data_IF_499583729410
#
_entry.id   IF_499583729410
#
_cell.length_a   1.000
_cell.length_b   1.000
_cell.length_c   1.000
_cell.angle_alpha   90.00
_cell.angle_beta   90.00
_cell.angle_gamma   90.00
#
_symmetry.space_group_name_H-M   'P 1'
#
loop_
_entity.id
_entity.type
_entity.pdbx_description
1 polymer ?
#
# COMPACT_ATOMS: atom_id res chain seq x y z
N UNK A 1 14.43 15.92 2.15
CA UNK A 1 13.94 14.70 1.74
C UNK A 1 12.44 15.12 0.84
N UNK A 2 12.53 14.51 -0.31
CA UNK A 2 11.11 14.53 -0.71
C UNK A 2 9.95 14.21 -1.25
N UNK A 3 8.81 14.36 -1.04
CA UNK A 3 7.80 13.30 -1.28
C UNK A 3 7.76 12.10 -1.38
N UNK A 4 8.14 11.73 -2.55
CA UNK A 4 8.77 10.87 -3.29
C UNK A 4 9.36 9.88 -2.41
N UNK A 5 10.64 10.30 -1.80
CA UNK A 5 11.79 9.51 -0.76
C UNK A 5 10.92 9.34 0.47
N UNK A 6 10.30 10.39 1.16
CA UNK A 6 9.12 9.92 1.60
C UNK A 6 8.05 8.81 1.86
N UNK A 7 7.51 8.77 0.69
CA UNK A 7 6.63 7.76 0.39
C UNK A 7 7.46 6.15 0.81
N UNK A 8 8.71 6.52 -0.37
CA UNK A 8 9.05 5.31 -0.65
C UNK A 8 9.76 4.57 1.04
N UNK A 9 9.75 5.34 1.63
CA UNK A 9 10.29 5.38 3.33
C UNK A 9 9.40 4.58 3.76
N UNK A 10 7.58 5.00 3.93
CA UNK A 10 6.78 4.99 4.24
C UNK A 10 6.15 3.40 3.89
N UNK A 11 6.36 3.33 2.65
CA UNK A 11 6.42 2.11 2.07
C UNK A 11 6.87 0.89 2.64
N UNK A 12 8.07 0.93 2.61
CA UNK A 12 9.25 -0.01 3.12
C UNK A 12 8.35 -0.41 4.51
N UNK A 13 8.46 0.80 5.11
CA UNK A 13 8.22 0.38 6.82
C UNK A 13 6.63 -0.36 6.76
N UNK A 14 5.25 0.21 6.32
CA UNK A 14 4.62 -1.07 5.68
C UNK A 14 4.54 -2.02 5.19
N UNK A 15 5.50 -2.11 4.26
CA UNK A 15 5.56 -3.76 4.19
C UNK A 15 6.23 -4.58 5.13
N UNK A 16 7.55 -4.40 5.59
CA UNK A 16 8.13 -4.91 6.42
C UNK A 16 7.74 -5.25 7.73
N UNK A 17 5.94 -4.80 8.40
CA UNK A 17 5.43 -4.36 9.66
C UNK A 17 4.41 -5.73 8.90
N UNK A 18 3.47 -5.52 7.60
CA UNK A 18 2.31 -6.91 7.24
C UNK A 18 3.19 -7.82 7.31
N UNK A 19 4.22 -7.91 6.22
CA UNK A 19 4.36 -8.82 5.79
C UNK A 19 5.50 -9.97 7.11
N UNK A 20 6.10 -9.22 7.47
CA UNK A 20 6.76 -9.77 9.09
C UNK A 20 5.52 -10.87 9.85
N UNK A 21 4.24 -9.84 10.22
CA UNK A 21 3.03 -9.86 11.29
C UNK A 21 2.37 -11.11 10.02
N UNK A 22 2.51 -11.82 8.88
CA UNK A 22 2.01 -12.57 8.26
C UNK A 22 3.26 -13.75 8.12
N UNK A 23 4.06 -13.96 9.31
CA UNK A 23 5.40 -15.05 8.87
C UNK A 23 6.58 -15.10 7.84
N UNK A 24 5.63 -13.96 6.85
CA UNK A 24 6.47 -14.51 5.58
C UNK A 24 7.91 -13.15 5.72
N UNK A 25 9.08 -14.31 6.18
CA UNK A 25 10.52 -13.10 6.32
C UNK A 25 10.86 -12.84 5.25
N UNK A 26 10.33 -11.58 5.57
CA UNK A 26 10.99 -10.52 4.03
C UNK A 26 12.57 -10.27 4.40
N UNK A 27 13.45 -10.38 3.98
CA UNK A 27 15.05 -10.10 3.67
C UNK A 27 14.20 -8.79 3.07
N UNK A 28 13.55 -7.49 4.03
CA UNK A 28 13.48 -6.41 3.94
C UNK A 28 14.44 -5.73 4.38
N UNK A 29 15.57 -4.99 4.19
CA UNK A 29 16.41 -4.51 4.08
C UNK A 29 16.14 -3.44 5.54
N UNK A 30 15.19 -3.21 5.45
CA UNK A 30 14.44 -1.95 7.07
C UNK A 30 13.93 -2.42 7.81
N UNK A 31 14.22 -3.69 8.47
CA UNK A 31 13.42 -4.57 10.02
C UNK A 31 13.51 -3.86 11.11
N UNK A 32 14.10 -2.57 11.35
CA UNK A 32 14.24 -1.59 12.37
C UNK A 32 12.95 -0.64 12.48
N UNK A 33 12.34 -0.23 13.66
CA UNK A 33 11.33 0.49 14.02
C UNK A 33 10.84 1.75 12.98
N UNK A 34 10.07 1.82 12.74
CA UNK A 34 9.48 3.33 12.44
C UNK A 34 10.13 4.55 12.60
N UNK A 35 10.61 5.20 12.00
CA UNK A 35 10.81 6.82 12.67
C UNK A 35 10.36 7.35 11.63
N UNK A 36 9.65 8.36 12.57
CA UNK A 36 9.39 9.64 11.89
C UNK A 36 9.94 10.75 11.43
N UNK A 37 9.67 11.17 9.93
CA UNK A 37 10.46 11.45 8.95
C UNK A 37 9.53 12.54 8.49
N UNK A 38 9.62 14.32 8.59
CA UNK A 38 8.86 15.31 8.29
C UNK A 38 7.62 15.40 8.44
N UNK A 39 7.03 15.20 7.44
CA UNK A 39 5.35 15.25 7.25
C UNK A 39 4.80 13.96 8.22
N UNK A 40 5.73 12.73 7.99
CA UNK A 40 5.15 11.85 8.26
C UNK A 40 5.70 10.79 10.06
N UNK A 41 4.39 11.13 10.42
CA UNK A 41 4.13 11.13 12.01
C UNK A 41 4.02 9.63 11.81
N UNK A 42 4.29 9.23 13.22
CA UNK A 42 3.71 7.70 13.32
C UNK A 42 2.16 7.34 13.18
N UNK A 43 1.51 8.36 13.58
CA UNK A 43 0.05 7.88 13.79
C UNK A 43 -0.29 7.79 12.13
N UNK A 44 -0.02 8.86 11.36
CA UNK A 44 -0.04 9.04 10.04
C UNK A 44 0.00 7.50 9.41
N UNK A 45 2.23 6.71 9.71
CA UNK A 45 1.79 5.53 9.36
C UNK A 45 1.13 4.74 9.92
N UNK A 46 0.52 4.39 10.60
CA UNK A 46 -0.91 3.54 11.74
C UNK A 46 -1.79 3.64 10.43
N UNK A 47 -2.61 4.96 10.24
CA UNK A 47 -3.64 4.94 9.78
C UNK A 47 -3.43 4.47 8.31
N UNK A 48 -2.27 4.86 7.40
CA UNK A 48 -1.96 4.65 6.27
C UNK A 48 -2.05 3.50 6.06
N UNK A 49 -1.22 2.31 6.91
CA UNK A 49 -1.10 0.59 7.02
C UNK A 49 -2.58 0.07 7.39
N UNK A 50 -3.12 0.81 8.52
CA UNK A 50 -4.33 -0.20 8.70
C UNK A 50 -5.49 0.31 7.08
N UNK A 51 -5.36 1.41 6.98
CA UNK A 51 -6.02 1.67 5.52
C UNK A 51 -5.79 0.64 4.61
N UNK A 52 -4.68 0.52 4.34
CA UNK A 52 -3.97 -0.73 3.55
C UNK A 52 -4.97 -2.21 3.55
N UNK A 53 -4.52 -2.32 4.53
CA UNK A 53 -4.10 -3.82 5.55
C UNK A 53 -6.27 -4.22 5.12
N UNK A 54 -7.32 -2.83 5.49
CA UNK A 54 -8.42 -2.94 5.52
C UNK A 54 -8.94 -3.58 4.21
N UNK A 55 -8.26 -2.39 3.41
CA UNK A 55 -8.93 -2.40 1.78
C UNK A 55 -8.21 -2.89 0.88
N UNK A 56 -7.11 -3.64 1.25
CA UNK A 56 -6.52 -5.20 0.54
C UNK A 56 -7.48 -6.12 0.48
N UNK A 57 -8.11 -6.38 1.45
CA UNK A 57 -9.20 -7.71 1.11
C UNK A 57 -10.56 -7.30 0.50
N UNK A 58 -10.83 -6.43 0.49
CA UNK A 58 -12.01 -5.96 -0.64
C UNK A 58 -11.71 -5.85 -2.35
N UNK A 59 -10.61 -4.81 -2.02
CA UNK A 59 -9.84 -4.01 -3.53
C UNK A 59 -9.22 -5.67 -4.25
N UNK A 60 -8.86 -6.47 -3.56
CA UNK A 60 -7.91 -7.60 -4.70
C UNK A 60 -8.85 -8.44 -5.45
N UNK A 61 -10.43 -8.49 -4.84
CA UNK A 61 -11.49 -9.45 -5.07
C UNK A 61 -11.68 -9.12 -6.80
N UNK A 62 -11.56 -8.03 -7.12
CA UNK A 62 -11.91 -7.88 -8.45
C UNK A 62 -10.66 -8.38 -9.34
N UNK A 63 -9.52 -8.35 -9.06
CA UNK A 63 -8.60 -8.51 -9.81
C UNK A 63 -8.12 -10.10 -10.01
N UNK A 64 -8.56 -10.95 -9.13
CA UNK A 64 -8.67 -11.83 -9.17
C UNK A 64 -8.35 -12.96 -10.28
N UNK A 65 -9.62 -12.53 -10.73
CA UNK A 65 -9.56 -13.49 -12.06
C UNK A 65 -8.67 -12.95 -13.80
N UNK A 66 -8.78 -11.54 -13.06
CA UNK A 66 -7.39 -10.96 -14.03
C UNK A 66 -5.80 -11.37 -14.05
N UNK A 67 -5.65 -11.91 -12.66
CA UNK A 67 -4.61 -12.60 -12.51
C UNK A 67 -4.20 -13.80 -12.89
N UNK A 68 -5.34 -14.33 -12.88
CA UNK A 68 -5.30 -16.37 -13.13
C UNK A 68 -4.45 -16.30 -14.44
N UNK A 69 -4.99 -15.24 -15.32
CA UNK A 69 -4.87 -15.63 -16.65
C UNK A 69 -3.91 -14.71 -17.14
N UNK A 70 -3.20 -13.18 -16.37
CA UNK A 70 -1.97 -12.57 -17.13
C UNK A 70 -1.17 -13.46 -17.21
N UNK A 71 0.07 -12.85 -17.98
CA UNK A 71 1.51 -13.29 -18.17
C UNK A 71 2.44 -12.27 -16.92
N UNK A 72 1.52 -11.89 -16.17
CA UNK A 72 2.27 -11.29 -14.83
C UNK A 72 4.05 -11.75 -14.55
N UNK A 73 3.49 -13.12 -14.24
CA UNK A 73 4.51 -13.88 -13.07
C UNK A 73 5.83 -14.26 -14.78
N UNK A 74 5.73 -14.07 -16.08
CA UNK A 74 6.45 -14.70 -16.99
C UNK A 74 7.72 -14.00 -16.83
N UNK A 75 8.03 -12.63 -16.59
CA UNK A 75 9.29 -11.63 -15.98
C UNK A 75 8.93 -10.59 -14.91
N UNK A 76 10.03 -10.35 -14.36
CA UNK A 76 9.70 -9.03 -13.56
C UNK A 76 9.33 -7.64 -14.43
N UNK A 77 10.11 -7.62 -15.67
CA UNK A 77 9.19 -6.08 -17.11
C UNK A 77 7.88 -6.50 -16.67
N UNK A 78 7.13 -7.63 -17.25
CA UNK A 78 6.08 -8.28 -17.02
C UNK A 78 4.71 -7.99 -15.76
N UNK A 79 5.63 -7.98 -14.65
CA UNK A 79 5.42 -7.76 -13.02
C UNK A 79 5.16 -6.20 -13.35
N UNK A 80 5.93 -5.24 -13.23
CA UNK A 80 5.71 -3.91 -13.34
C UNK A 80 5.11 -3.65 -14.18
N UNK A 81 5.04 -3.98 -15.25
CA UNK A 81 4.19 -3.70 -16.42
C UNK A 81 2.29 -3.73 -16.22
N UNK A 82 2.03 -5.12 -15.70
CA UNK A 82 0.88 -4.84 -15.30
C UNK A 82 0.71 -4.24 -13.54
N UNK A 83 2.06 -4.70 -13.02
CA UNK A 83 1.49 -3.59 -11.72
C UNK A 83 1.31 -2.35 -11.98
N UNK A 84 1.50 -1.40 -12.92
CA UNK A 84 1.24 -0.44 -13.47
C UNK A 84 0.23 0.04 -14.00
N UNK A 85 -0.54 -0.76 -15.32
CA UNK A 85 -1.57 -0.60 -16.03
C UNK A 85 -2.92 -0.29 -14.61
N UNK A 86 -2.39 -1.79 -13.56
CA UNK A 86 -3.51 -1.47 -12.69
C UNK A 86 -3.71 -0.50 -11.71
N UNK A 87 -2.74 0.03 -11.23
CA UNK A 87 -2.38 1.44 -11.31
C UNK A 87 -3.25 3.01 -11.37
N UNK A 88 -3.38 2.66 -12.76
CA UNK A 88 -3.30 3.40 -13.75
C UNK A 88 -5.13 2.94 -13.66
N UNK A 89 -5.44 1.70 -13.95
CA UNK A 89 -6.88 1.36 -13.69
C UNK A 89 -7.50 2.09 -12.60
N UNK A 90 -7.17 1.96 -11.43
CA UNK A 90 -7.33 2.07 -10.06
C UNK A 90 -7.61 3.73 -10.09
N UNK A 91 -6.80 4.04 -10.75
CA UNK A 91 -6.56 5.52 -10.23
C UNK A 91 -8.03 6.42 -11.13
N UNK A 92 -8.31 5.76 -12.32
CA UNK A 92 -9.08 6.00 -12.64
C UNK A 92 -10.81 5.65 -12.00
N UNK A 93 -11.14 5.06 -10.96
CA UNK A 93 -12.23 4.74 -10.41
C UNK A 93 -13.08 5.25 -9.39
N UNK A 94 -11.48 6.71 -9.19
CA UNK A 94 -12.36 7.29 -7.90
C UNK A 94 -11.64 8.29 -8.02
N UNK A 95 -12.77 9.52 -7.92
CA UNK A 95 -12.03 11.13 -8.21
C UNK A 95 -11.84 11.75 -7.13
N UNK A 96 -11.40 10.93 -6.01
CA UNK A 96 -10.67 11.59 -4.60
C UNK A 96 -9.25 11.35 -4.40
N UNK A 97 -8.53 12.17 -4.50
CA UNK A 97 -7.21 11.93 -4.70
C UNK A 97 -6.37 11.34 -3.57
N UNK A 98 -6.70 11.16 -2.43
CA UNK A 98 -6.54 10.25 -0.70
C UNK A 98 -6.62 8.85 -1.20
N UNK A 99 -8.30 9.05 -1.65
CA UNK A 99 -8.61 7.50 -2.27
C UNK A 99 -7.82 6.99 -2.98
N UNK A 100 -7.91 7.48 -4.03
CA UNK A 100 -6.83 7.03 -5.27
C UNK A 100 -5.24 6.67 -4.91
N UNK A 101 -4.94 7.08 -3.94
CA UNK A 101 -3.21 6.83 -3.38
C UNK A 101 -3.80 5.83 -2.70
N UNK A 102 -4.27 5.55 -2.01
CA UNK A 102 -4.80 4.73 -0.62
C UNK A 102 -5.21 2.99 -1.30
N UNK A 103 -5.98 3.70 -2.45
CA UNK A 103 -6.74 2.25 -3.60
C UNK A 103 -5.59 1.53 -4.36
N UNK A 104 -4.56 2.14 -4.70
CA UNK A 104 -3.35 2.05 -5.61
C UNK A 104 -2.66 1.57 -4.61
N UNK A 105 -2.01 1.67 -3.47
CA UNK A 105 -1.44 1.31 -2.18
C UNK A 105 -2.02 0.00 -2.03
N UNK A 106 -2.95 -0.13 -1.97
CA UNK A 106 -3.91 -1.53 -1.30
C UNK A 106 -3.94 -2.45 -2.00
N UNK A 107 -4.24 -2.42 -3.46
CA UNK A 107 -4.19 -3.62 -4.46
C UNK A 107 -2.91 -4.05 -5.05
N UNK A 108 -1.75 -2.93 -5.34
CA UNK A 108 -1.04 -3.64 -5.53
C UNK A 108 0.09 -4.43 -4.37
N UNK A 109 -0.53 -3.93 -3.10
CA UNK A 109 -0.12 -4.51 -1.84
C UNK A 109 -0.31 -6.13 -2.03
N UNK A 110 -1.46 -6.14 -2.25
CA UNK A 110 -2.63 -7.52 -1.97
C UNK A 110 -1.81 -8.00 -3.40
N UNK A 111 -1.59 -7.73 -4.11
CA UNK A 111 -1.52 -8.47 -5.35
C UNK A 111 0.10 -8.99 -4.96
N UNK A 112 1.26 -8.24 -4.59
CA UNK A 112 2.40 -8.68 -4.30
C UNK A 112 2.28 -9.96 -3.66
N UNK A 113 1.17 -9.77 -2.41
CA UNK A 113 1.24 -10.33 -1.13
C UNK A 113 0.79 -11.97 -2.28
N UNK A 114 -0.27 -11.88 -2.70
CA UNK A 114 -1.08 -13.21 -4.06
C UNK A 114 0.08 -13.77 -4.90
N UNK A 115 0.98 -12.81 -5.70
CA UNK A 115 1.92 -13.39 -6.55
C UNK A 115 2.55 -14.31 -5.35
N UNK A 116 3.36 -13.82 -4.34
CA UNK A 116 4.74 -14.20 -3.40
C UNK A 116 3.55 -15.30 -2.59
N UNK A 117 2.82 -15.41 -2.30
CA UNK A 117 1.76 -16.91 -2.01
C UNK A 117 1.98 -17.87 -2.80
N UNK A 118 1.61 -17.53 -3.99
CA UNK A 118 1.10 -18.83 -4.80
C UNK A 118 2.76 -19.24 -5.95
N UNK A 119 3.62 -18.01 -6.22
CA UNK A 119 4.40 -18.28 -7.39
C UNK A 119 5.73 -18.51 -6.31
N UNK A 120 5.93 -18.18 -5.04
CA UNK A 120 7.25 -17.84 -4.11
C UNK A 120 8.63 -16.80 -4.60
N UNK A 121 8.03 -16.21 -5.70
CA UNK A 121 8.96 -14.74 -6.39
C UNK A 121 8.45 -13.56 -5.60
N UNK A 122 9.56 -13.23 -5.26
CA UNK A 122 10.09 -12.14 -4.18
C UNK A 122 9.88 -10.43 -5.14
N UNK A 123 8.77 -10.50 -5.89
CA UNK A 123 9.01 -9.22 -7.04
C UNK A 123 8.02 -8.66 -5.95
N UNK A 124 7.46 -8.85 -4.87
CA UNK A 124 6.89 -7.50 -4.26
C UNK A 124 7.87 -6.08 -3.80
N UNK A 125 9.72 -6.62 -3.90
CA UNK A 125 10.48 -6.22 -3.51
C UNK A 125 10.22 -4.62 -4.49
N UNK A 126 10.09 -4.66 -5.83
CA UNK A 126 9.41 -3.88 -6.65
C UNK A 126 8.21 -2.73 -6.29
N UNK A 127 7.86 -2.96 -4.96
CA UNK A 127 6.11 -2.67 -5.16
C UNK A 127 6.88 -0.79 -4.73
N UNK A 128 7.22 -0.89 -3.47
CA UNK A 128 8.01 0.82 -2.94
C UNK A 128 8.24 1.55 -3.89
N UNK A 129 8.90 1.15 -5.09
CA UNK A 129 9.63 1.65 -6.63
C UNK A 129 8.14 2.05 -7.35
N UNK A 130 7.53 1.34 -7.92
CA UNK A 130 6.58 1.59 -8.29
C UNK A 130 5.31 2.25 -7.82
N UNK A 131 5.01 2.84 -6.24
CA UNK A 131 4.21 3.10 -5.74
C UNK A 131 4.69 4.54 -5.90
N UNK A 132 6.25 4.69 -5.51
CA UNK A 132 6.77 6.06 -6.01
C UNK A 132 6.62 6.94 -6.67
N UNK A 133 7.38 5.82 -7.80
CA UNK A 133 7.14 6.36 -9.36
C UNK A 133 5.12 6.80 -9.93
N UNK A 134 4.12 5.95 -8.95
CA UNK A 134 2.98 6.66 -8.92
C UNK A 134 2.60 7.67 -8.65
N UNK A 135 3.58 7.98 -7.51
CA UNK A 135 3.03 9.12 -6.48
C UNK A 135 3.89 10.54 -7.35
N UNK A 136 4.98 10.07 -7.41
CA UNK A 136 5.92 11.25 -8.46
C UNK A 136 5.55 11.89 -9.25
N UNK A 137 4.78 10.67 -10.50
CA UNK A 137 4.28 10.97 -11.86
C UNK A 137 2.94 10.91 -12.22
N UNK A 138 2.44 10.65 -11.74
CA UNK A 138 0.86 10.53 -11.67
C UNK A 138 -0.03 11.92 -10.80
N UNK A 139 -0.06 11.46 -9.42
CA UNK A 139 -0.58 12.25 -8.40
C UNK A 139 -0.31 13.30 -7.80
N UNK A 140 1.48 13.81 -8.62
CA UNK A 140 2.32 14.61 -7.35
C UNK A 140 1.61 15.86 -7.25
N UNK A 141 1.19 16.21 -8.71
CA UNK A 141 0.70 17.74 -8.92
C UNK A 141 -0.57 18.00 -8.21
N UNK A 142 -1.37 17.12 -7.75
CA UNK A 142 -2.65 17.31 -7.49
C UNK A 142 -3.06 17.11 -6.06
N UNK A 143 -1.68 16.31 -5.38
CA UNK A 143 -1.58 15.81 -4.35
C UNK A 143 -0.97 17.10 -3.45
N UNK A 144 0.17 17.27 -3.90
CA UNK A 144 0.60 18.67 -3.54
C UNK A 144 -0.52 20.21 -3.62
N UNK A 145 -1.20 20.41 -4.38
CA UNK A 145 -2.28 21.11 -4.76
C UNK A 145 -2.98 20.90 -3.67
N UNK A 146 -3.62 19.67 -2.87
CA UNK A 146 -4.27 19.57 -1.92
C UNK A 146 -3.41 19.65 -0.46
N UNK A 147 -2.63 20.03 0.05
CA UNK A 147 -1.87 20.05 1.12
C UNK A 147 -1.76 18.33 1.41
N UNK A 148 -1.11 17.70 0.29
CA UNK A 148 -0.18 16.51 0.74
C UNK A 148 -0.65 15.71 1.88
N UNK A 149 0.18 15.47 2.38
CA UNK A 149 0.30 14.56 3.73
C UNK A 149 -0.24 15.24 4.68
N UNK A 150 -0.08 16.28 4.60
CA UNK A 150 -1.15 16.67 6.31
C UNK A 150 -2.89 16.67 6.18
N UNK A 151 -3.07 17.04 4.96
CA UNK A 151 -4.57 16.17 4.29
C UNK A 151 -5.11 15.30 4.27
N UNK A 152 -4.43 14.24 3.83
CA UNK A 152 -4.13 13.22 4.40
C UNK A 152 -4.73 12.24 4.94
N UNK A 153 -3.92 13.06 6.13
CA UNK A 153 -3.74 12.34 7.83
C UNK A 153 -5.43 12.89 8.00
N UNK A 154 -5.52 14.11 7.75
CA UNK A 154 -7.57 14.71 8.04
C UNK A 154 -8.60 13.56 7.54
N UNK A 155 -8.15 13.70 6.16
CA UNK A 155 -9.00 12.49 5.15
C UNK A 155 -9.38 10.87 6.11
N UNK A 156 -8.12 10.38 6.29
CA UNK A 156 -7.79 9.19 6.98
C UNK A 156 -9.14 9.41 8.07
N UNK A 157 -8.44 10.11 9.24
CA UNK A 157 -9.34 10.24 10.28
C UNK A 157 -10.83 10.45 10.38
N UNK A 158 -11.15 10.59 9.14
CA UNK A 158 -12.28 10.85 9.00
C UNK A 158 -13.23 10.06 8.30
N UNK A 159 -12.37 8.59 7.73
CA UNK A 159 -12.71 7.34 7.21
C UNK A 159 -13.60 6.71 8.38
N UNK A 160 -14.94 6.52 8.19
CA UNK A 160 -15.31 4.85 9.30
C UNK A 160 -14.73 3.44 8.97
N UNK A 161 -14.43 3.47 7.96
CA UNK A 161 -13.61 2.26 7.97
C UNK A 161 -12.70 1.68 8.84
N UNK A 162 -11.27 2.63 8.98
CA UNK A 162 -10.70 2.64 9.88
C UNK A 162 -11.07 3.07 11.51
N UNK A 163 -12.49 3.93 11.62
CA UNK A 163 -12.50 3.84 13.11
C UNK A 163 -12.92 1.88 13.64
N UNK A 164 -13.69 1.30 12.53
CA UNK A 164 -14.34 0.17 12.66
C UNK A 164 -13.34 -1.34 13.34
N UNK A 165 -12.03 -0.71 13.10
CA UNK A 165 -10.63 -1.78 13.05
C UNK A 165 -10.37 -1.20 14.07
N UNK A 166 -10.57 -0.73 15.26
CA UNK A 166 -10.30 -0.38 16.50
C UNK A 166 -10.88 -2.13 17.35
N UNK A 167 -12.07 -2.52 16.87
CA UNK A 167 -12.65 -4.17 17.02
C UNK A 167 -11.28 -5.15 16.67
N UNK A 168 -10.79 -4.71 15.15
CA UNK A 168 -10.34 -5.89 14.44
C UNK A 168 -8.44 -5.71 15.14
N UNK A 169 -7.84 -4.66 15.68
CA UNK A 169 -6.66 -4.73 17.10
C UNK A 169 -6.75 -5.73 17.95
N UNK A 170 -7.77 -5.83 19.04
CA UNK A 170 -8.36 -6.89 19.87
C UNK A 170 -7.65 -8.38 18.99
N UNK A 171 -8.52 -8.64 17.73
CA UNK A 171 -8.24 -10.16 17.32
C UNK A 171 -7.23 -10.25 16.37
N UNK A 172 -5.97 -9.33 16.13
CA UNK A 172 -4.63 -9.26 15.79
C UNK A 172 -3.97 -9.55 16.87
N UNK A 173 -4.45 -8.40 18.20
CA UNK A 173 -3.05 -9.11 19.00
C UNK A 173 -3.59 -10.34 19.89
N UNK A 174 -4.39 -10.94 19.68
CA UNK A 174 -4.47 -12.20 20.43
C UNK A 174 -4.88 -12.33 21.47
N UNK A 175 -5.81 -10.73 21.97
CA UNK A 175 -6.34 -10.94 22.81
C UNK A 175 -7.88 -11.66 22.73
N UNK A 176 -8.55 -12.55 23.36
CA UNK A 176 -9.70 -12.67 23.31
C UNK A 176 -10.86 -11.76 23.71
N UNK A 177 -12.16 -10.91 23.34
CA UNK A 177 -12.96 -10.34 23.80
C UNK A 177 -13.88 -11.45 24.99
#
# INVERSE_FOLDING_TARGET
MSDAELFRHLMYHVFSFYYGKIGLCLECDQTGPFVAKGALTQSLFEMIAKAIFVLNTILVVPWMSYLATCRMLSSPEMYVLHLLMICQIEEGLTTHIYQKLINVCSVVTAIGMQVYATSKKKYYKLIPWILTAFLDKILKYDFNKHDGWHRLEKYLDGQSYLQFSEEWTVYLNGEPG
#
